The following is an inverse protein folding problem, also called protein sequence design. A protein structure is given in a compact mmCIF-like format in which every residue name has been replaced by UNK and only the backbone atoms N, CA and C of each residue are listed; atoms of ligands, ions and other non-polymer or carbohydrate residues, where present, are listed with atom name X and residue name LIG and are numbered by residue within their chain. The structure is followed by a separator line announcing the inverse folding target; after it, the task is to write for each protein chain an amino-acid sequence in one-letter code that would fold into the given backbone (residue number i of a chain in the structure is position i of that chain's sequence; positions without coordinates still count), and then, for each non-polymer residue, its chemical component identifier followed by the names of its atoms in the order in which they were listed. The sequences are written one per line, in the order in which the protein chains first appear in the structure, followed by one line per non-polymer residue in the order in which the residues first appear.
data_IF_507473477805
#
_entry.id   IF_507473477805
#
_cell.length_a   1.000
_cell.length_b   1.000
_cell.length_c   1.000
_cell.angle_alpha   90.00
_cell.angle_beta   90.00
_cell.angle_gamma   90.00
#
_symmetry.space_group_name_H-M   'P 1'
#
loop_
_entity.id
_entity.type
_entity.pdbx_description
1 polymer ?
#
# COMPACT_ATOMS: atom_id res chain seq x y z
N UNK A 1 1.11 13.39 7.24
CA UNK A 1 0.90 12.36 6.44
C UNK A 1 1.92 10.88 6.42
N UNK A 2 1.15 9.98 5.92
CA UNK A 2 1.75 8.85 6.57
C UNK A 2 3.35 8.71 5.47
N UNK A 3 2.89 8.95 3.90
CA UNK A 3 4.18 9.02 2.86
C UNK A 3 5.19 9.78 3.24
N UNK A 4 4.91 10.91 4.13
CA UNK A 4 6.01 11.70 4.15
C UNK A 4 6.74 11.04 5.47
N UNK A 5 6.16 10.80 6.50
CA UNK A 5 6.69 9.50 7.76
C UNK A 5 7.46 8.82 7.16
N UNK A 6 6.76 7.68 6.26
CA UNK A 6 7.79 6.63 5.61
C UNK A 6 8.82 7.30 4.91
N UNK A 7 8.78 8.22 4.50
CA UNK A 7 10.28 8.59 3.62
C UNK A 7 11.09 9.37 4.60
N UNK A 8 10.46 10.02 5.61
CA UNK A 8 11.56 11.01 7.03
C UNK A 8 12.07 9.35 7.38
N UNK A 9 11.39 8.32 7.58
CA UNK A 9 12.14 7.29 8.77
C UNK A 9 13.28 6.37 7.19
N UNK A 10 13.33 6.98 6.29
CA UNK A 10 13.84 5.99 5.41
C UNK A 10 13.73 5.24 4.71
N UNK A 11 12.60 4.68 4.47
CA UNK A 11 11.72 3.43 3.82
C UNK A 11 11.81 3.67 2.52
N UNK A 12 12.01 2.97 1.40
CA UNK A 12 12.23 3.16 -0.12
C UNK A 12 10.33 2.85 0.00
N UNK A 13 10.11 3.83 -0.60
CA UNK A 13 8.15 4.13 -0.81
C UNK A 13 8.16 4.02 -2.68
N UNK A 14 7.76 3.35 -2.74
CA UNK A 14 6.85 3.89 -4.98
C UNK A 14 5.48 4.07 -4.05
N UNK A 15 5.57 5.81 -4.46
CA UNK A 15 4.13 6.07 -4.14
C UNK A 15 3.45 6.08 -5.78
N UNK A 16 1.99 5.63 -5.38
CA UNK A 16 0.82 5.40 -6.49
C UNK A 16 -0.27 6.69 -6.28
N UNK A 17 -0.93 7.16 -7.17
CA UNK A 17 -1.86 8.44 -6.61
C UNK A 17 -2.69 8.71 -8.28
N UNK A 18 -3.72 8.76 -8.30
CA UNK A 18 -4.50 8.68 -9.49
C UNK A 18 -4.52 10.27 -10.40
N UNK A 19 -3.63 11.26 -9.28
CA UNK A 19 -3.43 12.38 -10.11
C UNK A 19 -1.86 12.35 -10.53
N UNK A 20 -1.15 11.68 -9.92
CA UNK A 20 -0.04 12.26 -10.51
C UNK A 20 1.01 12.98 -9.57
N UNK A 21 1.73 13.61 -10.06
CA UNK A 21 2.37 14.58 -9.36
C UNK A 21 3.44 14.46 -8.65
N UNK A 22 4.51 14.78 -7.70
CA UNK A 22 5.08 14.59 -6.47
C UNK A 22 5.09 14.73 -5.46
N UNK A 23 6.59 14.09 -4.20
CA UNK A 23 6.36 14.12 -2.87
C UNK A 23 7.85 14.51 -2.51
N UNK A 24 8.02 15.12 -2.39
CA UNK A 24 9.24 15.04 -1.78
C UNK A 24 10.78 14.85 -3.09
N UNK A 25 10.07 15.36 -4.15
CA UNK A 25 10.98 14.95 -5.38
C UNK A 25 10.83 13.84 -5.76
N UNK A 26 10.09 12.70 -5.14
CA UNK A 26 9.65 11.80 -5.39
C UNK A 26 8.76 11.55 -6.42
N UNK A 27 8.36 11.00 -7.52
CA UNK A 27 7.51 10.69 -8.27
C UNK A 27 6.51 10.40 -8.07
N UNK A 28 4.69 10.80 -7.94
CA UNK A 28 3.75 9.98 -7.74
C UNK A 28 3.26 9.45 -9.02
N UNK A 29 3.13 7.94 -9.02
CA UNK A 29 3.28 7.22 -10.44
C UNK A 29 1.17 6.92 -10.44
N UNK A 30 0.96 7.08 -11.79
CA UNK A 30 -0.48 6.85 -11.74
C UNK A 30 -0.43 5.22 -11.99
N UNK A 31 0.13 4.95 -12.13
CA UNK A 31 0.34 3.08 -12.35
C UNK A 31 1.20 2.76 -11.65
N UNK A 32 1.67 1.34 -11.68
CA UNK A 32 2.54 0.72 -11.16
C UNK A 32 3.78 0.44 -12.08
N UNK A 33 4.98 1.57 -11.65
CA UNK A 33 5.95 1.15 -12.81
C UNK A 33 6.33 -0.18 -12.84
N UNK A 34 7.23 -0.66 -14.21
CA UNK A 34 7.58 -1.62 -14.76
C UNK A 34 9.39 -2.21 -13.90
N UNK A 35 9.50 -1.06 -13.62
CA UNK A 35 10.70 -1.81 -12.53
C UNK A 35 10.50 -2.31 -11.14
N UNK A 36 9.20 -1.91 -10.52
CA UNK A 36 9.02 -2.45 -9.31
C UNK A 36 7.91 -3.91 -9.59
N UNK A 37 8.76 -4.78 -9.21
CA UNK A 37 8.34 -6.13 -9.38
C UNK A 37 8.17 -7.29 -7.99
N UNK A 38 8.55 -6.81 -6.94
CA UNK A 38 7.64 -7.12 -5.93
C UNK A 38 8.26 -6.07 -4.53
N UNK A 39 7.44 -6.04 -3.53
CA UNK A 39 7.42 -5.07 -2.44
C UNK A 39 7.04 -5.90 -0.74
N UNK A 40 7.83 -5.33 -0.03
CA UNK A 40 7.20 -5.99 1.29
C UNK A 40 6.09 -5.85 1.79
N UNK A 41 5.55 -4.57 1.60
CA UNK A 41 4.29 -4.00 2.34
C UNK A 41 3.69 -3.01 0.76
N UNK A 42 2.48 -3.15 1.17
CA UNK A 42 1.31 -2.06 0.70
C UNK A 42 0.62 -1.57 1.50
N UNK A 43 0.70 -0.48 1.77
CA UNK A 43 -0.29 0.34 1.84
C UNK A 43 -1.84 0.67 1.32
N UNK A 44 -2.87 0.70 1.69
CA UNK A 44 -3.81 0.86 1.02
C UNK A 44 -4.57 2.41 1.49
N UNK A 45 -5.04 3.06 0.48
CA UNK A 45 -5.84 4.41 1.27
C UNK A 45 -6.64 4.34 -0.17
N UNK A 46 -7.14 3.54 -0.72
CA UNK A 46 -7.93 3.52 -2.33
C UNK A 46 -9.15 2.82 -1.19
N UNK A 47 -10.78 3.38 -1.32
CA UNK A 47 -12.12 2.96 -0.69
C UNK A 47 -12.57 1.68 -1.70
N UNK A 48 -13.05 0.51 -1.07
CA UNK A 48 -13.26 -0.77 -1.85
C UNK A 48 -13.43 -0.58 -3.39
N UNK A 49 -14.44 0.69 -3.50
CA UNK A 49 -14.52 0.78 -4.84
C UNK A 49 -13.91 1.08 -5.99
N UNK A 50 -12.53 1.33 -5.28
CA UNK A 50 -11.95 1.10 -6.26
C UNK A 50 -10.16 0.57 -6.20
N UNK A 51 -10.74 -0.36 -5.57
CA UNK A 51 -9.98 -1.16 -5.37
C UNK A 51 -9.53 -2.40 -6.34
N UNK A 52 -10.58 -2.78 -7.21
CA UNK A 52 -11.02 -3.93 -7.95
C UNK A 52 -9.95 -3.67 -9.14
N UNK A 53 -9.43 -2.70 -9.67
CA UNK A 53 -8.90 -2.35 -10.87
C UNK A 53 -7.27 -2.54 -10.45
N UNK A 54 -7.26 -2.67 -9.03
CA UNK A 54 -5.65 -2.28 -8.63
C UNK A 54 -4.94 -4.08 -7.95
N UNK A 55 -5.97 -4.97 -8.02
CA UNK A 55 -6.09 -6.29 -6.97
C UNK A 55 -5.10 -7.06 -7.74
N UNK A 56 -5.01 -7.33 -8.74
CA UNK A 56 -4.17 -8.23 -9.60
C UNK A 56 -3.01 -8.04 -9.45
N UNK A 57 -2.94 -6.49 -9.81
CA UNK A 57 -1.57 -5.98 -9.98
C UNK A 57 -0.63 -6.24 -8.61
N UNK A 58 -1.70 -5.78 -7.48
CA UNK A 58 -0.97 -5.83 -6.07
C UNK A 58 -0.62 -7.11 -5.56
N UNK A 59 -1.69 -7.97 -5.82
CA UNK A 59 -1.15 -9.96 -6.03
C UNK A 59 0.01 -10.43 -6.68
N UNK A 60 0.19 -9.81 -7.82
CA UNK A 60 1.18 -10.06 -8.49
C UNK A 60 2.62 -9.73 -8.37
N UNK A 61 2.94 -8.30 -7.25
CA UNK A 61 3.71 -8.08 -6.82
C UNK A 61 4.00 -8.82 -5.29
N UNK A 62 3.78 -9.89 -5.08
CA UNK A 62 4.01 -10.68 -4.22
C UNK A 62 3.97 -10.42 -2.92
N UNK A 63 3.14 -9.21 -2.08
CA UNK A 63 3.88 -8.76 -0.64
C UNK A 63 3.99 -9.79 0.08
N UNK A 64 4.67 -9.01 1.42
CA UNK A 64 4.44 -9.95 2.40
C UNK A 64 3.53 -9.66 3.24
N UNK A 65 3.24 -8.42 3.30
CA UNK A 65 1.48 -7.58 4.19
C UNK A 65 1.35 -6.72 3.18
N UNK A 66 -0.48 -6.53 3.54
CA UNK A 66 -0.76 -5.54 2.80
C UNK A 66 -1.73 -4.68 4.04
N UNK A 67 -1.33 -3.23 4.28
CA UNK A 67 -2.25 -3.25 5.22
C UNK A 67 -3.51 -2.25 4.91
N UNK A 68 -4.57 -2.71 5.23
CA UNK A 68 -5.84 -1.70 4.98
C UNK A 68 -6.28 -0.32 6.13
N UNK A 69 -6.09 0.63 5.92
CA UNK A 69 -6.13 1.38 6.56
C UNK A 69 -7.64 1.73 6.68
N UNK A 70 -7.79 2.60 7.46
CA UNK A 70 -9.26 3.06 8.30
C UNK A 70 -9.73 3.70 6.31
N UNK A 71 -11.61 2.67 6.37
CA UNK A 71 -11.90 3.05 5.30
C UNK A 71 -11.54 2.60 3.74
N UNK A 72 -10.38 1.71 3.78
CA UNK A 72 -10.50 0.42 2.88
C UNK A 72 -10.71 -0.76 2.91
N UNK A 73 -11.26 -0.96 4.09
CA UNK A 73 -11.94 -2.34 4.62
C UNK A 73 -12.64 -3.01 3.58
N UNK A 74 -11.64 -3.81 2.58
CA UNK A 74 -12.60 -4.82 1.97
C UNK A 74 -12.40 -6.60 2.31
N UNK A 75 -13.13 -7.26 2.74
CA UNK A 75 -13.57 -8.54 3.59
C UNK A 75 -13.21 -9.47 2.48
N UNK A 76 -13.58 -9.60 1.06
CA UNK A 76 -13.60 -10.57 0.28
C UNK A 76 -12.34 -10.20 -0.14
N UNK A 77 -11.53 -9.58 -0.27
CA UNK A 77 -9.79 -9.43 -1.14
C UNK A 77 -9.52 -9.80 -0.04
N UNK A 78 -9.22 -9.33 1.58
CA UNK A 78 -8.76 -9.53 2.51
C UNK A 78 -8.39 -11.19 2.71
N UNK A 79 -9.72 -11.82 2.49
CA UNK A 79 -9.70 -13.39 2.96
C UNK A 79 -9.03 -14.03 1.55
N UNK A 80 -9.05 -13.08 0.26
CA UNK A 80 -8.31 -14.00 -0.96
C UNK A 80 -6.92 -13.58 -0.48
N UNK A 81 -6.23 -12.56 -0.12
CA UNK A 81 -4.60 -12.43 -0.06
C UNK A 81 -4.42 -13.15 1.15
N UNK A 82 -5.69 -13.62 2.08
CA UNK A 82 -5.03 -14.49 3.31
C UNK A 82 -4.48 -15.93 2.87
N UNK A 83 -5.41 -16.43 1.43
CA UNK A 83 -5.41 -17.48 1.48
C UNK A 83 -4.23 -17.83 0.31
N UNK A 84 -3.48 -16.85 0.25
CA UNK A 84 -1.92 -16.33 -1.11
C UNK A 84 -0.82 -16.66 0.32
N UNK A 85 -1.44 -16.62 1.04
CA UNK A 85 0.00 -16.45 2.62
C UNK A 85 0.10 -14.89 2.68
N UNK A 86 -0.82 -14.23 2.04
CA UNK A 86 -0.36 -12.77 2.47
C UNK A 86 -0.68 -12.12 3.89
N UNK A 87 0.14 -11.10 4.60
CA UNK A 87 -0.62 -11.22 5.97
C UNK A 87 -1.43 -9.60 5.56
N UNK A 88 -2.47 -9.50 6.39
CA UNK A 88 -3.24 -9.30 6.01
C UNK A 88 -3.63 -8.06 7.42
N UNK A 89 -3.61 -6.42 7.73
CA UNK A 89 -3.62 -6.27 8.89
C UNK A 89 -4.30 -5.08 8.37
N UNK A 90 -5.53 -4.83 9.80
CA UNK A 90 -6.68 -3.65 9.73
C UNK A 90 -6.28 -2.90 10.53
N UNK A 91 -4.97 -1.25 10.18
CA UNK A 91 -4.47 -0.24 10.93
C UNK A 91 -4.05 0.87 10.43
N UNK A 92 -4.25 1.51 10.65
CA UNK A 92 -3.41 2.90 10.67
C UNK A 92 -2.30 3.24 10.24
N UNK A 93 -1.36 3.12 8.56
CA UNK A 93 0.18 2.97 9.23
C UNK A 93 0.41 3.87 9.68
N UNK A 94 0.06 5.28 9.90
CA UNK A 94 0.63 6.87 10.42
C UNK A 94 1.06 6.54 12.18
N UNK A 95 -0.39 5.74 12.70
CA UNK A 95 -0.11 5.13 14.03
C UNK A 95 0.91 3.62 13.96
N UNK A 96 1.46 2.90 13.26
CA UNK A 96 2.10 2.03 13.36
C UNK A 96 3.56 2.80 13.50
N UNK A 97 3.18 3.64 12.53
CA UNK A 97 4.99 4.40 12.12
C UNK A 97 5.21 5.01 13.62
N UNK A 98 4.54 5.85 14.58
CA UNK A 98 4.23 6.55 15.33
C UNK A 98 4.41 5.72 16.36
N UNK A 99 3.83 4.97 16.70
CA UNK A 99 4.41 3.31 17.73
C UNK A 99 5.22 2.35 17.43
N UNK A 100 5.86 2.72 16.54
CA UNK A 100 7.28 1.67 16.29
C UNK A 100 6.81 0.54 15.86
N UNK A 101 5.63 -0.15 15.26
CA UNK A 101 4.77 -1.36 15.14
C UNK A 101 5.08 -1.83 13.24
N UNK A 102 5.31 -0.04 12.99
CA UNK A 102 5.24 -0.49 11.33
C UNK A 102 6.20 -1.45 10.87
#
# INVERSE_FOLDING_TARGET
MAAQLLLDEGYPVCLIGKSGGELREQPIWKEIPPHITSVHTVTLYLNPAHQSQWENEIEQLCPQRVIFNPGTENVEWMLRLEKQGIEVLEACTLVMLRTRQF
#
